data_IF_249486045467
#
_entry.id   IF_249486045467
#
_cell.length_a   1.000
_cell.length_b   1.000
_cell.length_c   1.000
_cell.angle_alpha   90.00
_cell.angle_beta   90.00
_cell.angle_gamma   90.00
#
_symmetry.space_group_name_H-M   'P 1'
#
loop_
_entity.id
_entity.type
_entity.pdbx_description
1 polymer ?
#
# COMPACT_ATOMS: atom_id res chain seq x y z
N UNK A 1 17.30 14.06 9.28
CA UNK A 1 15.82 13.57 9.58
C UNK A 1 16.07 12.25 8.61
N UNK A 2 14.57 11.18 9.02
CA UNK A 2 14.70 9.82 8.49
C UNK A 2 13.10 10.05 7.24
N UNK A 3 13.54 9.55 6.29
CA UNK A 3 12.66 9.38 5.13
C UNK A 3 11.40 8.17 5.61
N UNK A 4 10.37 8.79 4.47
CA UNK A 4 9.16 7.38 5.41
C UNK A 4 8.49 6.96 3.60
N UNK A 5 8.05 5.92 3.31
CA UNK A 5 6.98 5.60 3.14
C UNK A 5 5.92 5.61 3.86
N UNK A 6 4.91 6.89 3.48
CA UNK A 6 3.58 6.38 3.78
C UNK A 6 2.01 5.82 3.08
N UNK A 7 1.91 5.08 3.46
CA UNK A 7 0.39 4.14 3.24
C UNK A 7 -1.07 4.57 3.86
N UNK A 8 -1.64 5.57 3.40
CA UNK A 8 -2.92 5.76 3.98
C UNK A 8 -4.06 4.67 3.12
N UNK A 9 -4.81 4.29 4.36
CA UNK A 9 -6.15 3.26 4.08
C UNK A 9 -7.46 4.21 4.22
N UNK A 10 -8.17 3.75 3.53
CA UNK A 10 -9.50 4.09 4.15
C UNK A 10 -9.90 5.53 3.10
N UNK A 11 -9.03 5.90 2.37
CA UNK A 11 -9.58 7.38 1.62
C UNK A 11 -10.24 7.13 0.80
N UNK A 12 -10.38 8.22 -0.40
CA UNK A 12 -10.87 7.99 -1.84
C UNK A 12 -11.51 7.06 -2.11
N UNK A 13 -12.47 5.89 -1.63
CA UNK A 13 -13.02 4.44 -2.26
C UNK A 13 -14.58 4.84 -1.59
N UNK A 14 -15.20 3.87 -2.47
CA UNK A 14 -16.77 3.87 -2.20
C UNK A 14 -17.32 5.38 -2.10
N UNK A 15 -16.74 6.43 -2.45
CA UNK A 15 -17.72 7.71 -2.50
C UNK A 15 -17.06 8.57 -0.85
N UNK A 16 -16.53 7.45 -0.19
CA UNK A 16 -16.67 8.55 1.12
C UNK A 16 -15.25 8.84 1.16
N UNK A 17 -14.23 9.76 2.99
CA UNK A 17 -13.30 9.79 2.95
C UNK A 17 -12.75 10.90 2.08
N UNK A 18 -13.23 11.69 1.15
CA UNK A 18 -12.68 12.16 0.18
C UNK A 18 -11.52 13.33 0.44
N UNK A 19 -10.21 12.92 0.01
CA UNK A 19 -9.31 13.88 0.37
C UNK A 19 -8.51 14.50 -1.24
N UNK A 20 -8.50 15.52 -1.12
CA UNK A 20 -7.77 16.15 -2.72
C UNK A 20 -6.04 15.88 -1.93
N UNK A 21 -5.18 15.43 -3.08
CA UNK A 21 -3.84 15.19 -2.50
C UNK A 21 -3.01 16.49 -2.64
N UNK A 22 -3.48 17.64 -3.08
CA UNK A 22 -3.14 18.95 -2.81
C UNK A 22 -3.16 19.35 -1.24
N UNK A 23 -4.17 19.28 -1.18
CA UNK A 23 -4.61 19.11 0.51
C UNK A 23 -4.15 18.90 1.33
N UNK A 24 -4.05 17.16 1.45
CA UNK A 24 -3.16 16.88 2.08
C UNK A 24 -2.08 17.01 2.04
N UNK A 25 -1.01 17.43 0.63
CA UNK A 25 0.37 17.87 1.24
C UNK A 25 0.55 18.62 1.75
N UNK A 26 -0.50 20.06 1.42
CA UNK A 26 -0.27 21.22 2.36
C UNK A 26 -0.20 21.05 3.80
N UNK A 27 -1.40 20.40 3.92
CA UNK A 27 -1.54 19.93 5.43
C UNK A 27 -0.38 19.16 6.24
N UNK A 28 0.14 17.96 5.83
CA UNK A 28 0.71 17.41 6.23
C UNK A 28 2.11 18.41 6.38
N UNK A 29 2.26 18.99 5.45
CA UNK A 29 3.75 20.11 5.74
C UNK A 29 3.43 20.86 6.61
N UNK A 30 2.13 21.51 6.64
CA UNK A 30 1.75 22.45 7.85
C UNK A 30 1.88 21.77 9.22
N UNK A 31 1.80 20.42 9.27
CA UNK A 31 1.73 19.59 10.40
C UNK A 31 3.29 19.56 10.88
N UNK A 32 4.29 20.06 10.74
CA UNK A 32 5.98 19.61 10.45
C UNK A 32 6.10 18.35 9.74
N UNK A 33 5.88 17.49 8.79
CA UNK A 33 6.48 16.80 8.19
C UNK A 33 7.05 17.87 6.92
N UNK A 34 8.29 17.07 6.61
CA UNK A 34 9.32 17.97 5.57
C UNK A 34 9.44 16.81 3.95
N UNK A 35 9.37 17.53 3.41
CA UNK A 35 9.84 17.20 1.81
C UNK A 35 8.29 16.12 1.64
N UNK A 36 7.22 16.29 1.99
CA UNK A 36 5.81 15.87 1.11
C UNK A 36 5.35 15.88 0.17
N UNK A 37 5.88 14.09 -0.28
CA UNK A 37 5.09 14.10 -1.76
C UNK A 37 3.97 13.17 -2.12
N UNK A 38 3.32 13.32 -2.55
CA UNK A 38 1.69 12.38 -2.74
C UNK A 38 2.14 11.96 -4.42
N UNK A 39 1.58 10.53 -4.56
CA UNK A 39 1.72 9.72 -5.77
C UNK A 39 0.38 9.31 -6.06
N UNK A 40 -0.54 9.47 -6.73
CA UNK A 40 -1.79 9.51 -7.08
C UNK A 40 -2.84 9.23 -6.60
N UNK A 41 -4.04 9.48 -6.39
CA UNK A 41 -5.27 10.04 -5.22
C UNK A 41 -5.17 8.70 -4.11
N UNK A 42 -4.90 7.06 -4.20
CA UNK A 42 -5.03 6.49 -3.31
C UNK A 42 -3.86 6.16 -1.88
N UNK A 43 -3.83 7.70 -1.52
CA UNK A 43 -2.82 8.22 -0.77
C UNK A 43 -1.51 6.89 -0.06
N UNK A 44 -0.77 7.24 -1.66
CA UNK A 44 0.88 7.05 -1.34
C UNK A 44 1.53 8.42 -1.06
N UNK A 45 1.98 8.29 0.28
CA UNK A 45 3.18 9.28 0.71
C UNK A 45 4.23 9.30 0.66
N UNK A 46 5.84 9.96 0.37
CA UNK A 46 6.82 10.15 0.95
C UNK A 46 7.35 10.98 1.09
N UNK A 47 7.45 11.31 2.68
CA UNK A 47 7.81 12.48 3.75
C UNK A 47 9.34 11.84 4.48
N UNK A 48 9.63 13.30 4.67
CA UNK A 48 10.92 13.07 6.41
C UNK A 48 10.10 13.28 7.55
N UNK A 49 10.53 13.10 8.34
CA UNK A 49 10.07 12.92 9.77
C UNK A 49 11.62 13.12 11.15
N UNK A 50 11.39 13.96 11.89
CA UNK A 50 12.16 13.68 13.19
C UNK A 50 11.53 13.28 14.03
N UNK A 51 10.60 12.88 14.41
CA UNK A 51 9.57 11.72 14.78
C UNK A 51 10.10 10.36 15.06
N UNK A 52 9.94 9.47 15.86
CA UNK A 52 10.02 8.26 16.14
C UNK A 52 8.63 7.55 14.88
N UNK A 53 9.58 6.31 14.52
CA UNK A 53 8.69 5.94 13.73
C UNK A 53 7.38 5.17 14.11
N UNK A 54 6.73 5.11 14.80
CA UNK A 54 5.77 4.76 16.14
C UNK A 54 4.97 5.86 16.60
N UNK A 55 5.51 7.26 16.20
CA UNK A 55 4.43 8.00 16.40
C UNK A 55 3.82 8.99 15.09
N UNK A 56 4.89 8.47 14.34
CA UNK A 56 4.07 9.42 12.93
C UNK A 56 2.81 8.59 12.09
N UNK A 57 2.76 7.26 12.65
CA UNK A 57 1.66 6.68 11.89
C UNK A 57 0.21 7.40 13.01
N UNK A 58 0.37 7.26 13.97
CA UNK A 58 -0.85 7.79 14.53
C UNK A 58 -0.82 9.48 15.17
N UNK A 59 0.15 9.94 14.03
CA UNK A 59 0.37 11.52 14.48
C UNK A 59 -0.53 11.93 13.00
N UNK A 60 -0.02 11.37 12.20
CA UNK A 60 -0.87 11.43 10.82
C UNK A 60 -2.32 10.79 11.18
N UNK A 61 -3.05 9.65 11.38
CA UNK A 61 -4.11 9.39 11.77
C UNK A 61 -5.14 10.34 12.37
N UNK A 62 -4.39 10.97 13.80
CA UNK A 62 -5.49 11.78 14.55
C UNK A 62 -5.31 12.92 13.89
N UNK A 63 -4.41 13.63 12.88
CA UNK A 63 -4.32 15.07 12.10
C UNK A 63 -5.42 14.62 10.69
N UNK A 64 -5.50 13.45 10.27
CA UNK A 64 -6.48 13.34 9.05
C UNK A 64 -7.88 13.68 9.91
N UNK A 65 -8.48 12.92 10.75
CA UNK A 65 -9.81 12.31 11.42
C UNK A 65 -10.19 13.92 11.75
N UNK A 66 -9.56 14.61 12.06
CA UNK A 66 -9.96 16.05 12.70
C UNK A 66 -10.08 17.03 11.68
N UNK A 67 -8.81 16.65 10.79
CA UNK A 67 -8.81 17.96 9.59
C UNK A 67 -10.09 17.93 8.95
N UNK A 68 -10.12 16.91 8.01
CA UNK A 68 -11.29 16.12 6.79
C UNK A 68 -12.63 15.80 7.41
N UNK A 69 -12.80 15.64 8.46
CA UNK A 69 -14.17 15.15 9.29
C UNK A 69 -14.24 14.16 8.80
N UNK A 70 -13.23 13.04 8.54
CA UNK A 70 -12.98 11.80 8.25
C UNK A 70 -13.80 10.65 9.46
N UNK A 71 -14.16 9.72 8.92
CA UNK A 71 -14.96 8.45 9.43
C UNK A 71 -13.40 7.80 9.76
N UNK A 72 -13.19 7.42 11.25
CA UNK A 72 -12.51 7.04 11.67
C UNK A 72 -11.92 5.48 11.58
N UNK A 73 -12.84 4.89 11.82
CA UNK A 73 -13.01 3.18 11.76
C UNK A 73 -12.22 2.86 10.34
N UNK A 74 -12.32 3.54 9.34
CA UNK A 74 -11.90 3.29 8.51
C UNK A 74 -10.47 3.47 7.78
N UNK A 75 -9.87 4.77 8.54
CA UNK A 75 -8.71 5.17 8.30
C UNK A 75 -7.55 4.30 9.24
N UNK A 76 -6.49 3.77 8.35
CA UNK A 76 -5.46 3.44 8.98
C UNK A 76 -4.37 3.79 8.21
N UNK A 77 -2.98 4.07 8.89
CA UNK A 77 -1.46 4.80 8.80
C UNK A 77 -1.02 3.42 8.47
N UNK A 78 -0.06 3.19 7.53
CA UNK A 78 1.40 2.39 7.50
C UNK A 78 2.44 3.14 7.40
N UNK A 79 2.96 3.16 7.95
CA UNK A 79 4.59 3.78 7.91
C UNK A 79 6.19 2.55 8.02
N UNK A 80 6.86 3.05 6.70
CA UNK A 80 7.67 2.20 5.99
C UNK A 80 8.79 2.90 5.79
N UNK A 81 9.65 2.41 6.47
CA UNK A 81 11.74 2.48 6.80
C UNK A 81 12.11 2.43 5.32
N UNK A 82 12.95 2.82 4.60
CA UNK A 82 13.48 2.83 3.56
C UNK A 82 14.48 1.52 3.59
N UNK A 83 14.87 1.11 4.33
CA UNK A 83 15.31 -0.31 4.27
C UNK A 83 14.58 -1.78 3.95
N UNK A 84 13.52 -1.39 5.07
CA UNK A 84 11.87 -2.26 4.85
C UNK A 84 11.68 -2.48 3.29
N UNK A 85 11.35 -1.36 3.29
CA UNK A 85 10.81 -0.60 1.95
C UNK A 85 11.99 -1.34 0.44
N UNK A 86 12.73 -0.89 1.02
CA UNK A 86 14.03 -1.47 -0.14
C UNK A 86 13.82 -3.43 0.00
N UNK A 87 14.13 -3.87 1.37
CA UNK A 87 13.92 -5.26 1.06
C UNK A 87 12.67 -5.74 0.26
N UNK A 88 11.44 -5.31 0.53
CA UNK A 88 10.44 -5.59 -0.47
C UNK A 88 10.56 -5.52 -1.61
N UNK A 89 11.39 -5.00 -2.21
CA UNK A 89 11.51 -4.41 -3.41
C UNK A 89 12.49 -5.45 -4.12
N UNK A 90 13.54 -6.06 -3.66
CA UNK A 90 14.53 -6.92 -4.06
C UNK A 90 13.92 -8.33 -3.83
N UNK A 91 13.19 -8.43 -2.65
CA UNK A 91 12.61 -9.76 -2.64
C UNK A 91 11.33 -10.01 -3.70
N UNK A 92 10.63 -9.32 -4.28
CA UNK A 92 9.53 -9.75 -5.00
C UNK A 92 10.49 -10.58 -6.33
N UNK A 93 9.66 -11.65 -6.42
CA UNK A 93 10.20 -12.97 -7.23
C UNK A 93 10.43 -12.42 -8.80
N UNK A 94 11.24 -13.07 -8.93
CA UNK A 94 12.39 -12.37 -10.55
C UNK A 94 11.85 -12.07 -11.62
N UNK A 95 10.85 -12.50 -12.12
CA UNK A 95 9.95 -12.67 -13.21
C UNK A 95 8.17 -11.63 -12.96
N UNK A 96 8.23 -11.12 -11.25
CA UNK A 96 7.19 -9.99 -10.74
C UNK A 96 7.09 -8.93 -11.74
N UNK A 97 6.04 -8.53 -12.19
CA UNK A 97 5.81 -7.50 -13.05
C UNK A 97 6.36 -7.36 -14.27
N UNK A 98 7.13 -8.44 -14.69
CA UNK A 98 7.51 -8.43 -15.83
C UNK A 98 6.36 -8.89 -16.75
N UNK A 99 6.31 -8.35 -17.95
CA UNK A 99 4.96 -8.17 -18.78
C UNK A 99 5.67 -9.28 -20.03
N UNK A 100 4.78 -10.44 -19.89
CA UNK A 100 5.23 -11.08 -20.94
C UNK A 100 3.99 -11.26 -22.45
N UNK A 101 4.52 -10.94 -23.43
CA UNK A 101 3.92 -9.89 -24.38
C UNK A 101 2.80 -10.98 -24.86
N UNK A 102 2.14 -11.63 -24.13
CA UNK A 102 0.64 -12.86 -24.66
C UNK A 102 -0.39 -12.73 -23.82
N UNK A 103 -0.31 -12.46 -22.48
CA UNK A 103 -0.55 -12.59 -21.54
C UNK A 103 -0.81 -11.72 -19.89
N UNK A 104 -2.52 -10.84 -19.89
CA UNK A 104 -2.15 -9.71 -19.09
C UNK A 104 -2.18 -9.89 -17.88
N UNK A 105 -1.42 -9.62 -16.79
CA UNK A 105 -1.47 -10.29 -15.23
C UNK A 105 -1.55 -8.96 -14.72
N UNK A 106 -2.18 -8.79 -13.61
CA UNK A 106 -2.09 -7.69 -12.57
C UNK A 106 -0.82 -8.16 -11.46
N UNK A 107 0.08 -7.66 -10.86
CA UNK A 107 0.83 -7.61 -9.89
C UNK A 107 0.67 -6.81 -8.78
N UNK A 108 0.12 -7.02 -7.53
CA UNK A 108 0.15 -6.38 -5.91
C UNK A 108 0.88 -6.88 -5.11
N UNK A 109 1.18 -6.02 -4.18
CA UNK A 109 2.18 -6.16 -3.07
C UNK A 109 1.15 -5.69 -1.75
N UNK A 110 0.82 -6.85 -1.34
CA UNK A 110 0.06 -6.52 0.19
C UNK A 110 1.14 -6.17 1.41
N UNK A 111 0.99 -4.85 1.74
CA UNK A 111 1.81 -4.19 2.66
C UNK A 111 1.00 -4.40 4.27
N UNK A 112 1.82 -4.74 5.03
CA UNK A 112 1.12 -6.03 6.19
C UNK A 112 1.32 -4.84 7.46
N UNK A 113 0.19 -4.26 8.43
CA UNK A 113 -0.20 -3.61 9.48
C UNK A 113 0.01 -4.08 10.19
N UNK A 114 1.04 -4.29 10.93
CA UNK A 114 1.25 -5.20 12.69
C UNK A 114 0.75 -7.00 12.23
N UNK A 115 0.93 -7.38 11.09
CA UNK A 115 1.03 -8.55 10.96
C UNK A 115 2.25 -8.69 10.13
N UNK A 116 2.54 -10.41 10.73
CA UNK A 116 3.42 -11.17 10.16
C UNK A 116 3.01 -11.59 8.76
N UNK A 117 4.35 -12.49 7.75
CA UNK A 117 3.41 -12.87 6.71
C UNK A 117 2.84 -13.89 6.74
N UNK A 118 3.20 -14.84 7.19
CA UNK A 118 2.57 -16.17 7.82
C UNK A 118 1.31 -15.85 8.23
N UNK A 119 0.91 -15.32 9.38
CA UNK A 119 -0.59 -15.11 9.38
C UNK A 119 -1.71 -14.68 8.18
N UNK A 120 -0.54 -13.82 7.31
CA UNK A 120 -1.33 -13.14 6.42
C UNK A 120 -1.55 -14.30 5.35
N UNK A 121 -0.93 -15.40 5.12
CA UNK A 121 -0.61 -16.34 4.38
C UNK A 121 -2.11 -17.42 4.66
N UNK A 122 -2.08 -17.41 5.88
CA UNK A 122 -3.23 -18.35 6.70
C UNK A 122 -4.85 -17.99 6.31
N UNK A 123 -4.62 -16.85 5.62
CA UNK A 123 -6.03 -15.65 5.38
C UNK A 123 -6.02 -15.91 4.15
N UNK A 124 -5.06 -15.69 3.36
CA UNK A 124 -5.10 -15.57 1.69
C UNK A 124 -5.97 -16.68 0.66
N UNK A 125 -6.83 -16.25 -0.51
CA UNK A 125 -6.71 -17.17 -1.09
C UNK A 125 -6.23 -17.39 -2.74
N UNK A 126 -6.13 -18.11 -2.89
CA UNK A 126 -5.59 -18.02 -4.49
C UNK A 126 -6.14 -19.43 -5.16
N UNK A 127 -6.59 -19.21 -6.33
CA UNK A 127 -6.95 -19.85 -7.37
C UNK A 127 -5.83 -20.68 -7.85
N UNK A 128 -5.53 -21.87 -8.23
CA UNK A 128 -4.79 -22.69 -8.50
C UNK A 128 -5.00 -22.63 -9.49
N UNK A 129 -4.04 -22.43 -11.07
CA UNK A 129 -3.94 -21.77 -12.68
C UNK A 129 -4.42 -20.27 -12.79
N UNK A 130 -5.10 -19.53 -11.90
CA UNK A 130 -5.27 -18.51 -11.86
C UNK A 130 -4.79 -17.47 -10.98
N UNK A 131 -4.70 -17.69 -9.93
CA UNK A 131 -3.46 -16.62 -9.11
C UNK A 131 -2.45 -17.33 -8.43
N UNK A 132 -1.34 -16.68 -8.65
CA UNK A 132 -0.12 -16.76 -7.75
C UNK A 132 0.14 -15.87 -6.69
N UNK A 133 0.97 -16.44 -5.74
CA UNK A 133 1.20 -15.83 -3.75
C UNK A 133 2.98 -16.00 -3.84
N UNK A 134 3.02 -15.12 -3.49
CA UNK A 134 4.73 -15.40 -3.00
C UNK A 134 4.82 -15.16 -1.36
N UNK A 135 5.70 -15.36 -0.74
CA UNK A 135 5.48 -14.54 0.77
C UNK A 135 7.01 -14.04 0.45
N UNK A 136 7.25 -13.01 0.89
CA UNK A 136 8.54 -12.33 1.46
C UNK A 136 8.34 -12.43 2.99
N UNK A 137 9.47 -11.48 3.46
CA UNK A 137 10.02 -11.35 4.55
C UNK A 137 9.06 -10.12 5.33
N UNK A 138 8.21 -9.12 4.94
CA UNK A 138 8.13 -8.19 5.37
C UNK A 138 6.51 -7.69 4.13
N UNK A 139 6.04 -8.20 3.07
CA UNK A 139 5.59 -8.33 2.40
C UNK A 139 4.77 -9.95 1.88
N UNK A 140 3.47 -9.36 1.44
CA UNK A 140 3.01 -10.87 0.24
C UNK A 140 2.88 -10.06 -1.20
N UNK A 141 3.42 -10.60 -1.87
CA UNK A 141 2.86 -10.57 -3.60
C UNK A 141 2.40 -11.50 -4.12
N UNK A 142 1.26 -10.97 -5.39
CA UNK A 142 0.32 -11.58 -5.49
C UNK A 142 -0.13 -11.07 -7.31
N UNK A 143 -0.13 -12.21 -8.25
CA UNK A 143 -0.65 -12.10 -9.16
C UNK A 143 -1.72 -12.56 -9.41
N UNK A 144 -2.59 -11.61 -10.53
CA UNK A 144 -3.59 -12.38 -10.83
C UNK A 144 -4.02 -11.57 -11.93
N UNK A 145 -5.08 -12.02 -13.13
CA UNK A 145 -5.71 -12.24 -14.31
C UNK A 145 -5.78 -10.17 -14.80
N UNK A 146 -5.48 -9.97 -14.99
CA UNK A 146 -5.62 -8.49 -15.62
C UNK A 146 -7.07 -8.08 -16.64
N UNK A 147 -7.31 -7.19 -16.60
CA UNK A 147 -8.64 -6.88 -17.15
C UNK A 147 -8.93 -7.49 -18.54
N UNK A 148 -7.71 -7.81 -19.50
CA UNK A 148 -7.70 -8.13 -21.13
C UNK A 148 -7.76 -9.63 -20.58
N UNK A 149 -7.58 -10.27 -19.17
CA UNK A 149 -7.30 -12.03 -19.44
C UNK A 149 -8.50 -12.35 -19.52
N UNK A 150 -8.65 -13.67 -20.29
CA UNK A 150 -9.71 -14.45 -20.20
C UNK A 150 -10.45 -14.73 -18.77
N UNK A 151 -9.67 -14.86 -18.06
CA UNK A 151 -10.14 -15.39 -16.58
C UNK A 151 -10.20 -14.11 -15.51
N UNK A 152 -10.47 -12.65 -16.08
CA UNK A 152 -9.98 -11.88 -15.29
C UNK A 152 -11.17 -11.90 -13.79
N UNK A 153 -12.34 -12.66 -13.74
CA UNK A 153 -13.22 -12.07 -13.04
C UNK A 153 -13.37 -13.72 -12.47
N UNK A 154 -12.12 -14.29 -12.72
CA UNK A 154 -12.19 -15.96 -11.86
C UNK A 154 -10.87 -15.89 -10.41
N UNK A 155 -10.30 -14.35 -10.45
CA UNK A 155 -9.48 -14.51 -9.52
C UNK A 155 -10.02 -14.50 -7.57
N UNK A 156 -9.47 -15.52 -7.04
CA UNK A 156 -9.87 -15.36 -5.46
C UNK A 156 -9.35 -13.77 -5.10
N UNK A 157 -9.06 -12.73 -5.30
CA UNK A 157 -8.20 -12.06 -4.21
C UNK A 157 -9.05 -11.19 -3.77
N UNK A 158 -10.32 -10.83 -4.34
CA UNK A 158 -11.50 -10.25 -3.98
C UNK A 158 -12.18 -10.69 -2.76
N UNK A 159 -12.11 -12.07 -2.34
CA UNK A 159 -12.56 -12.68 -1.16
C UNK A 159 -12.18 -11.92 0.43
N UNK A 160 -10.90 -12.00 -0.51
CA UNK A 160 -9.65 -10.84 1.08
C UNK A 160 -10.72 -9.77 1.83
N UNK A 161 -11.59 -9.50 0.71
CA UNK A 161 -12.44 -7.82 1.64
C UNK A 161 -12.91 -8.78 2.85
N UNK A 162 -13.88 -9.78 2.45
CA UNK A 162 -15.01 -10.06 3.72
C UNK A 162 -13.89 -10.55 4.60
N UNK A 163 -12.91 -10.71 4.95
CA UNK A 163 -11.74 -11.40 6.07
C UNK A 163 -11.36 -10.26 6.84
N UNK A 164 -10.99 -10.49 8.62
CA UNK A 164 -10.49 -9.35 9.06
C UNK A 164 -9.35 -8.53 8.52
N UNK A 165 -8.77 -9.50 8.02
CA UNK A 165 -7.08 -9.58 7.83
C UNK A 165 -6.63 -7.84 6.74
N UNK A 166 -8.30 -7.99 5.81
CA UNK A 166 -8.75 -7.10 4.82
C UNK A 166 -8.03 -5.79 5.54
N UNK A 167 -8.56 -5.43 7.31
CA UNK A 167 -8.09 -3.74 7.81
C UNK A 167 -7.09 -3.85 7.88
N UNK A 168 -6.05 -4.84 7.55
CA UNK A 168 -4.84 -5.12 8.48
C UNK A 168 -3.61 -4.70 7.32
N UNK A 169 -3.93 -4.59 6.23
CA UNK A 169 -3.01 -4.70 4.68
C UNK A 169 -3.38 -3.83 4.06
N UNK A 170 -2.79 -3.38 2.80
CA UNK A 170 -3.01 -1.97 2.29
C UNK A 170 -2.26 -2.51 0.91
N UNK A 171 -2.69 -2.81 0.09
CA UNK A 171 -2.49 -3.68 -1.39
C UNK A 171 -2.10 -2.13 -2.26
N UNK A 172 -0.77 -2.56 -2.82
CA UNK A 172 -0.86 -1.45 -4.48
C UNK A 172 -0.38 -2.44 -5.06
N UNK A 173 -0.78 -1.75 -6.60
CA UNK A 173 -0.16 -2.36 -7.93
C UNK A 173 1.64 -2.41 -7.43
N UNK A 174 1.92 -3.02 -8.71
CA UNK A 174 3.48 -2.85 -8.09
C UNK A 174 3.95 -1.84 -9.19
N UNK A 175 3.55 -1.16 -9.79
CA UNK A 175 4.03 0.05 -10.81
C UNK A 175 4.16 1.26 -9.63
N UNK A 176 2.94 0.96 -8.57
CA UNK A 176 2.88 2.30 -7.78
C UNK A 176 4.10 2.13 -6.80
N UNK A 177 4.12 0.49 -6.30
CA UNK A 177 5.09 0.21 -5.28
C UNK A 177 6.77 0.76 -6.48
N UNK A 178 7.22 0.42 -7.20
CA UNK A 178 8.28 1.09 -7.90
C UNK A 178 8.37 2.47 -7.67
N UNK A 179 6.85 2.80 -8.12
CA UNK A 179 7.43 4.30 -8.08
C UNK A 179 7.05 5.15 -6.58
N UNK A 180 6.65 4.75 -5.86
CA UNK A 180 7.05 5.18 -4.42
C UNK A 180 8.64 4.43 -3.97
N UNK A 181 8.87 3.76 -4.37
CA UNK A 181 10.27 3.60 -4.42
C UNK A 181 11.49 4.33 -5.26
N UNK A 182 11.21 5.02 -5.96
CA UNK A 182 12.08 5.83 -6.82
C UNK A 182 11.38 7.06 -6.10
N UNK A 183 10.36 7.15 -5.59
CA UNK A 183 9.95 8.61 -5.25
C UNK A 183 11.06 8.59 -3.82
N UNK A 184 11.08 7.94 -2.65
CA UNK A 184 11.71 7.71 -1.66
C UNK A 184 13.29 7.63 -1.80
N UNK A 185 13.44 7.26 -2.92
CA UNK A 185 14.57 7.33 -3.23
C UNK A 185 15.35 8.86 -3.88
N UNK A 186 14.59 9.65 -4.36
CA UNK A 186 14.57 11.10 -4.74
C UNK A 186 14.56 12.33 -3.85
N UNK A 187 13.99 11.70 -2.47
CA UNK A 187 14.09 12.43 -1.19
C UNK A 187 15.35 12.90 -0.52
#
# INVERSE_FOLDING_TARGET
MNKYVIYLRGINVGGKNKIKMVDLRSFLSAAGFDQVKTYIQSGNIVLQSILPITEIGPRIENLLVREFELDSDLIRVLVIEPQVYQAIMDEAPKTFGKVFAEVDYRYDVMFLMGLTPDEVMKEIEAREGIDKVWQGTHAIYYRRPGPNHPDYTKSALSRIVKKPVYQMITIRNWKTSMKMHEMLNSL
#
